data_IF_771649918440
#
_entry.id   IF_771649918440
#
_cell.length_a   1.000
_cell.length_b   1.000
_cell.length_c   1.000
_cell.angle_alpha   90.00
_cell.angle_beta   90.00
_cell.angle_gamma   90.00
#
_symmetry.space_group_name_H-M   'P 1'
#
loop_
_entity.id
_entity.type
_entity.pdbx_description
1 polymer ?
#
# COMPACT_ATOMS: atom_id res chain seq x y z
N UNK A 1 -14.42 21.58 3.50
CA UNK A 1 -14.16 23.25 4.53
C UNK A 1 -14.40 23.83 3.94
N UNK A 2 -14.88 24.14 2.51
CA UNK A 2 -15.10 25.68 2.11
C UNK A 2 -15.74 25.13 0.66
N UNK A 3 -17.01 25.87 0.68
CA UNK A 3 -17.71 26.34 -0.69
C UNK A 3 -17.75 27.72 -1.87
N UNK A 4 -17.84 27.17 -3.19
CA UNK A 4 -18.03 28.63 -3.48
C UNK A 4 -18.69 29.98 -3.07
N UNK A 5 -18.44 30.90 -3.25
CA UNK A 5 -19.30 32.22 -2.60
C UNK A 5 -20.38 32.17 -3.61
N UNK A 6 -20.18 31.84 -4.73
CA UNK A 6 -21.26 32.54 -5.95
C UNK A 6 -21.23 31.21 -7.02
N UNK A 7 -21.90 29.69 -6.54
CA UNK A 7 -21.75 28.16 -7.22
C UNK A 7 -21.92 28.66 -8.81
N UNK A 8 -23.38 29.96 -9.22
CA UNK A 8 -23.65 29.72 -10.90
C UNK A 8 -22.42 30.45 -11.55
N UNK A 9 -21.62 31.37 -10.91
CA UNK A 9 -20.11 32.13 -11.50
C UNK A 9 -19.05 31.14 -11.44
N UNK A 10 -18.94 30.42 -10.16
CA UNK A 10 -17.87 29.23 -10.34
C UNK A 10 -18.19 28.06 -11.48
N UNK A 11 -19.38 27.82 -12.32
CA UNK A 11 -19.76 27.17 -13.21
C UNK A 11 -19.21 27.29 -14.39
N UNK A 12 -19.37 28.51 -14.46
CA UNK A 12 -19.04 29.87 -16.09
C UNK A 12 -17.06 30.36 -15.67
N UNK A 13 -16.59 29.60 -14.62
CA UNK A 13 -15.28 29.16 -14.52
C UNK A 13 -14.62 31.08 -13.99
N UNK A 14 -15.44 31.57 -13.49
CA UNK A 14 -15.34 32.70 -12.90
C UNK A 14 -15.53 32.57 -11.60
N UNK A 15 -13.83 33.23 -11.01
CA UNK A 15 -13.31 32.39 -9.42
C UNK A 15 -13.30 33.80 -8.41
N UNK A 16 -12.98 34.96 -9.30
CA UNK A 16 -12.73 36.45 -8.62
C UNK A 16 -13.16 36.47 -7.21
N UNK A 17 -14.73 36.17 -7.02
CA UNK A 17 -14.95 35.55 -5.27
C UNK A 17 -14.90 34.50 -4.52
N UNK A 18 -13.91 33.72 -5.23
CA UNK A 18 -13.13 32.99 -4.18
C UNK A 18 -14.60 31.77 -3.60
N UNK A 19 -13.86 31.56 -2.48
CA UNK A 19 -14.30 30.89 -1.39
C UNK A 19 -14.96 30.86 0.04
N UNK A 20 -15.62 30.52 0.92
CA UNK A 20 -16.18 30.70 2.13
C UNK A 20 -16.01 28.93 2.67
N UNK A 21 -16.54 29.63 4.46
CA UNK A 21 -16.41 28.41 4.87
C UNK A 21 -17.65 27.52 4.51
N UNK A 22 -17.82 26.50 4.76
CA UNK A 22 -18.99 25.33 4.59
C UNK A 22 -19.69 25.28 6.39
N UNK A 23 -18.44 25.68 6.91
CA UNK A 23 -19.47 25.62 8.44
C UNK A 23 -18.67 27.07 9.23
N UNK A 24 -19.43 27.55 9.96
CA UNK A 24 -18.89 28.88 11.09
C UNK A 24 -18.04 28.13 12.33
N UNK A 25 -17.10 29.01 12.48
CA UNK A 25 -15.97 28.50 13.44
C UNK A 25 -16.42 28.52 14.38
N UNK A 26 -16.23 28.14 15.69
CA UNK A 26 -16.97 28.14 17.20
C UNK A 26 -15.67 28.55 18.29
N UNK A 27 -14.85 29.61 17.81
CA UNK A 27 -13.91 29.84 18.50
C UNK A 27 -14.39 30.37 20.12
N UNK A 28 -15.13 31.15 20.68
CA UNK A 28 -15.84 30.62 22.00
C UNK A 28 -15.91 30.09 22.37
N UNK A 29 -16.29 28.86 22.52
CA UNK A 29 -16.87 28.13 22.98
C UNK A 29 -16.06 26.72 23.73
N UNK A 30 -14.87 26.41 23.61
CA UNK A 30 -13.83 25.43 23.73
C UNK A 30 -14.27 24.62 22.55
N UNK A 31 -15.10 24.83 21.36
CA UNK A 31 -15.73 23.72 20.57
C UNK A 31 -14.63 23.55 19.77
N UNK A 32 -13.72 22.96 19.47
CA UNK A 32 -13.11 22.00 18.68
C UNK A 32 -12.38 22.60 17.23
N UNK A 33 -12.34 23.52 16.81
CA UNK A 33 -11.85 24.39 15.51
C UNK A 33 -10.44 23.57 15.64
N UNK A 34 -10.64 23.60 14.46
CA UNK A 34 -8.72 22.79 14.14
C UNK A 34 -8.49 22.96 12.93
N UNK A 35 -7.39 22.07 12.50
CA UNK A 35 -6.34 22.59 10.93
C UNK A 35 -6.98 21.50 9.90
N UNK A 36 -6.90 21.64 8.80
CA UNK A 36 -6.85 21.12 7.92
C UNK A 36 -5.51 21.42 6.93
N UNK A 37 -4.53 20.09 6.74
CA UNK A 37 -3.35 20.66 5.82
C UNK A 37 -3.30 20.54 4.75
N UNK A 38 -2.77 21.62 4.21
CA UNK A 38 -2.75 21.72 2.34
C UNK A 38 -1.08 21.97 2.29
N UNK A 39 -1.01 20.40 1.39
CA UNK A 39 0.52 20.57 1.00
C UNK A 39 0.97 20.95 -0.09
N UNK A 40 2.07 21.31 -0.45
CA UNK A 40 2.77 21.26 -1.56
C UNK A 40 2.01 22.88 -2.23
N UNK A 41 1.90 23.74 -0.98
CA UNK A 41 0.84 25.42 -1.73
C UNK A 41 2.23 26.49 -1.58
N UNK A 42 1.68 27.24 -2.55
CA UNK A 42 2.59 28.71 -2.38
C UNK A 42 1.35 28.95 -1.32
N UNK A 43 2.64 29.70 -0.01
CA UNK A 43 1.67 30.29 0.40
C UNK A 43 1.08 31.43 0.80
N UNK A 44 0.03 31.97 1.49
CA UNK A 44 -0.96 33.41 1.09
C UNK A 44 -0.33 34.20 1.12
N UNK A 45 -0.80 35.60 0.50
CA UNK A 45 -0.43 36.66 0.62
C UNK A 45 -0.03 37.22 2.60
N UNK A 46 1.13 38.26 2.90
CA UNK A 46 1.39 38.12 4.00
C UNK A 46 1.60 39.45 4.69
N UNK A 47 0.47 40.39 4.09
CA UNK A 47 0.65 41.56 4.48
C UNK A 47 -0.64 41.34 5.83
N UNK A 48 -1.96 40.25 5.91
CA UNK A 48 -2.30 40.63 6.68
C UNK A 48 -1.50 38.65 7.69
N UNK A 49 -0.56 39.05 8.01
CA UNK A 49 0.57 38.01 9.10
C UNK A 49 1.17 38.61 10.00
N UNK A 50 1.45 37.83 10.84
CA UNK A 50 2.36 37.47 11.96
C UNK A 50 3.31 36.13 11.82
N UNK A 51 4.17 36.87 12.55
CA UNK A 51 5.13 35.23 12.54
C UNK A 51 6.04 35.54 14.22
N UNK A 52 6.82 34.56 14.35
CA UNK A 52 7.46 34.05 15.15
C UNK A 52 8.93 33.16 14.68
N UNK A 53 10.14 33.21 14.59
CA UNK A 53 11.28 32.63 14.14
C UNK A 53 11.48 31.50 15.37
N UNK A 54 11.13 32.01 16.90
CA UNK A 54 11.36 31.05 18.11
C UNK A 54 10.48 29.41 18.17
N UNK A 55 8.71 30.30 17.75
CA UNK A 55 7.99 28.62 17.79
C UNK A 55 8.46 27.46 16.93
N UNK A 56 8.07 26.75 17.56
CA UNK A 56 7.49 25.29 16.74
C UNK A 56 6.18 25.29 15.82
N UNK A 57 5.59 24.19 15.80
CA UNK A 57 4.56 24.14 14.82
C UNK A 57 3.44 23.79 15.82
N UNK A 58 3.60 23.38 17.24
CA UNK A 58 2.69 23.28 18.07
C UNK A 58 2.11 24.22 18.93
N UNK A 59 2.80 25.29 19.34
CA UNK A 59 2.94 26.42 19.77
C UNK A 59 2.12 27.41 18.58
N UNK A 60 2.60 27.87 17.13
CA UNK A 60 2.14 27.99 16.72
C UNK A 60 0.87 27.38 16.00
N UNK A 61 0.09 26.30 15.92
CA UNK A 61 -1.54 25.82 16.25
C UNK A 61 -1.58 26.40 17.80
N UNK A 62 -1.30 26.45 18.53
CA UNK A 62 -2.00 26.72 19.88
C UNK A 62 -2.57 28.48 19.90
N UNK A 63 -1.61 29.02 19.04
CA UNK A 63 -1.55 30.64 19.40
C UNK A 63 -2.27 30.78 18.95
N UNK A 64 -2.93 30.11 17.42
CA UNK A 64 -3.55 30.60 16.40
C UNK A 64 -5.20 30.12 16.95
N UNK A 65 -5.14 29.04 17.56
CA UNK A 65 -6.41 28.62 18.59
C UNK A 65 -7.03 29.52 19.33
N UNK A 66 -6.28 30.53 19.84
CA UNK A 66 -6.49 31.11 20.72
C UNK A 66 -7.08 32.74 20.64
N UNK A 67 -6.30 32.61 19.13
CA UNK A 67 -6.82 34.03 18.26
C UNK A 67 -7.87 33.78 17.17
N UNK A 68 -8.97 34.52 17.76
CA UNK A 68 -10.17 33.62 16.60
C UNK A 68 -10.26 34.75 15.37
N UNK A 69 -9.47 35.66 15.56
CA UNK A 69 -9.15 35.91 13.80
C UNK A 69 -8.11 35.26 13.33
N UNK A 70 -7.38 34.22 13.71
CA UNK A 70 -6.64 33.35 13.10
C UNK A 70 -7.05 32.60 12.13
N UNK A 71 -6.98 32.17 10.92
CA UNK A 71 -7.84 31.40 9.82
C UNK A 71 -6.59 30.23 9.10
N UNK A 72 -5.39 30.62 9.09
CA UNK A 72 -4.20 29.73 8.78
C UNK A 72 -2.68 29.81 9.67
N UNK A 73 -2.21 29.13 9.70
CA UNK A 73 -0.64 28.81 9.79
C UNK A 73 0.28 27.71 9.48
N UNK A 74 1.56 28.14 9.37
CA UNK A 74 2.58 27.22 8.56
C UNK A 74 4.07 27.50 9.23
N UNK A 75 4.77 26.56 9.06
CA UNK A 75 6.53 27.11 9.67
C UNK A 75 6.69 27.89 8.68
N UNK A 76 8.03 28.29 8.94
CA UNK A 76 9.05 29.58 8.75
C UNK A 76 9.88 28.52 8.49
N UNK A 77 10.14 27.32 8.48
CA UNK A 77 11.67 26.80 8.11
C UNK A 77 10.70 25.30 7.68
N UNK A 78 10.74 24.79 6.49
CA UNK A 78 10.46 23.30 6.25
C UNK A 78 11.34 22.73 6.73
N UNK A 79 12.73 22.27 6.53
CA UNK A 79 14.02 21.68 7.52
C UNK A 79 13.77 21.33 8.34
N UNK A 80 13.70 22.26 9.66
CA UNK A 80 13.75 22.14 10.64
C UNK A 80 12.37 22.14 11.56
N UNK A 81 11.36 22.51 10.70
CA UNK A 81 9.79 22.82 11.60
C UNK A 81 10.01 23.78 12.76
N UNK A 82 10.93 25.16 12.41
CA UNK A 82 10.88 25.66 13.31
C UNK A 82 10.26 27.16 12.77
N UNK A 83 10.14 28.27 13.76
CA UNK A 83 9.24 29.39 13.30
C UNK A 83 7.75 28.95 12.85
N UNK A 84 6.76 30.03 13.04
CA UNK A 84 5.73 29.86 13.13
C UNK A 84 5.26 31.37 12.06
N UNK A 85 4.21 31.35 11.25
CA UNK A 85 3.82 32.43 10.28
C UNK A 85 1.94 32.03 10.34
N UNK A 86 1.50 32.95 10.67
CA UNK A 86 -0.02 32.96 11.30
C UNK A 86 -0.83 33.99 10.16
N UNK A 87 -1.65 33.48 9.40
CA UNK A 87 -3.05 34.42 8.70
C UNK A 87 -3.80 34.80 8.88
N UNK A 88 -4.58 36.58 9.48
CA UNK A 88 -5.60 36.50 9.49
C UNK A 88 -6.56 37.06 8.42
N UNK A 89 -7.38 37.08 8.63
CA UNK A 89 -8.85 37.09 7.07
C UNK A 89 -8.78 36.08 6.08
N UNK A 90 -8.71 36.43 4.99
CA UNK A 90 -8.57 35.86 3.82
C UNK A 90 -7.35 35.20 3.20
N UNK A 91 -7.56 33.92 3.25
CA UNK A 91 -6.13 33.83 2.20
C UNK A 91 -6.48 33.86 0.35
N UNK A 92 -5.36 34.90 0.07
CA UNK A 92 -5.19 35.41 -1.04
C UNK A 92 -4.13 34.69 -1.64
N UNK A 93 -4.06 34.79 -2.82
CA UNK A 93 -3.09 34.04 -3.38
C UNK A 93 -2.44 32.84 -3.68
N UNK A 94 -3.28 31.71 -3.27
CA UNK A 94 -2.54 30.73 -3.11
C UNK A 94 -2.91 29.63 -4.33
N UNK A 95 -1.81 28.79 -4.13
CA UNK A 95 -1.82 27.69 -5.50
C UNK A 95 -1.05 26.61 -4.66
N UNK A 96 -1.53 25.59 -5.44
CA UNK A 96 -0.49 23.87 -5.80
C UNK A 96 0.90 24.14 -6.82
N UNK A 97 1.43 23.82 -6.08
CA UNK A 97 2.65 23.54 -6.46
C UNK A 97 3.01 22.12 -6.71
N UNK A 98 3.62 21.50 -7.87
CA UNK A 98 4.48 19.77 -8.21
C UNK A 98 5.24 20.01 -7.40
N UNK A 99 5.93 20.76 -7.19
CA UNK A 99 7.29 20.66 -6.56
C UNK A 99 7.71 21.94 -5.51
N UNK A 100 8.16 21.67 -4.45
CA UNK A 100 8.83 22.83 -3.52
C UNK A 100 7.84 23.52 -3.03
N UNK A 101 6.54 23.28 -2.61
CA UNK A 101 5.45 24.09 -1.99
C UNK A 101 5.34 23.98 -0.65
N UNK A 102 4.84 24.89 -0.08
CA UNK A 102 5.12 24.54 1.75
C UNK A 102 3.64 23.99 2.37
N UNK A 103 3.85 23.27 3.37
CA UNK A 103 2.86 22.74 3.92
C UNK A 103 2.05 24.27 5.04
N UNK A 104 0.51 24.73 4.90
CA UNK A 104 -0.59 25.42 5.46
C UNK A 104 -1.06 24.78 5.98
N UNK A 105 -2.19 25.04 7.38
CA UNK A 105 -2.64 24.54 8.02
C UNK A 105 -3.59 25.55 8.49
N UNK A 106 -5.14 25.04 7.52
CA UNK A 106 -6.06 26.05 7.12
C UNK A 106 -7.55 25.67 8.57
N UNK A 107 -7.73 27.02 8.97
CA UNK A 107 -8.88 26.86 10.29
C UNK A 107 -9.77 26.44 9.73
N UNK A 108 -10.75 25.57 10.15
CA UNK A 108 -12.13 24.92 9.75
C UNK A 108 -12.78 25.04 11.05
N UNK A 109 -14.10 24.06 11.51
CA UNK A 109 -14.89 24.28 12.09
C UNK A 109 -14.66 22.54 12.36
N UNK A 110 -15.24 21.79 13.79
CA UNK A 110 -14.62 20.78 14.40
C UNK A 110 -15.76 19.80 13.56
N UNK A 111 -16.85 20.36 13.22
CA UNK A 111 -17.83 19.45 12.42
C UNK A 111 -17.30 19.29 11.36
N UNK A 112 -16.13 19.71 10.54
CA UNK A 112 -15.56 19.43 8.81
C UNK A 112 -14.17 18.26 9.57
N UNK A 113 -13.66 18.25 10.26
CA UNK A 113 -12.64 17.26 10.73
C UNK A 113 -13.80 16.22 11.19
N UNK A 114 -14.78 16.13 11.20
CA UNK A 114 -15.41 15.09 12.12
C UNK A 114 -15.86 14.21 10.93
N UNK A 115 -16.33 14.82 10.11
CA UNK A 115 -17.13 14.73 8.27
C UNK A 115 -15.97 13.88 7.95
N UNK A 116 -14.72 14.44 7.62
CA UNK A 116 -13.65 13.71 6.91
C UNK A 116 -12.99 12.55 7.79
N UNK A 117 -13.41 12.35 8.93
CA UNK A 117 -12.87 10.82 9.81
C UNK A 117 -14.00 10.46 9.94
N UNK A 118 -15.50 10.64 9.22
CA UNK A 118 -15.92 9.58 9.36
C UNK A 118 -15.80 9.08 7.51
N UNK A 119 -15.96 10.06 6.72
CA UNK A 119 -15.79 9.91 5.60
C UNK A 119 -14.35 8.66 5.33
N UNK A 120 -13.26 9.09 5.62
CA UNK A 120 -12.45 8.21 5.92
C UNK A 120 -12.53 6.82 6.24
N UNK A 121 -13.63 6.78 7.78
CA UNK A 121 -13.57 5.31 8.23
C UNK A 121 -14.39 4.37 7.23
N UNK A 122 -15.48 4.78 6.62
CA UNK A 122 -16.28 4.59 5.84
C UNK A 122 -15.28 3.78 4.77
N UNK A 123 -14.53 4.32 3.87
CA UNK A 123 -13.89 3.89 2.74
C UNK A 123 -12.77 2.49 3.58
N UNK A 124 -12.36 3.22 4.79
CA UNK A 124 -11.10 1.83 5.84
C UNK A 124 -12.15 0.51 5.59
N UNK A 125 -13.63 0.79 6.16
CA UNK A 125 -14.46 -0.73 6.22
C UNK A 125 -14.78 -1.26 5.22
N UNK A 126 -14.81 -0.77 3.93
CA UNK A 126 -14.73 -1.14 1.97
C UNK A 126 -13.34 -1.77 2.02
N UNK A 127 -12.57 -0.98 2.08
CA UNK A 127 -11.45 -1.37 1.26
C UNK A 127 -10.36 -2.80 1.86
N UNK A 128 -10.57 -2.62 3.63
CA UNK A 128 -9.71 -3.63 3.95
C UNK A 128 -10.38 -5.12 3.66
N UNK A 129 -12.01 -5.35 3.51
CA UNK A 129 -12.04 -6.75 2.94
C UNK A 129 -11.64 -6.89 2.14
N UNK A 130 -12.21 -5.88 1.23
CA UNK A 130 -11.57 -6.16 -0.62
C UNK A 130 -10.69 -6.40 -0.64
N UNK A 131 -9.21 -6.18 0.03
CA UNK A 131 -7.93 -6.30 -0.16
C UNK A 131 -7.44 -7.41 0.17
N UNK A 132 -8.21 -8.39 1.55
CA UNK A 132 -8.02 -9.40 2.31
C UNK A 132 -8.57 -10.21 1.23
N UNK A 133 -10.00 -10.14 0.57
CA UNK A 133 -10.50 -10.86 -0.05
C UNK A 133 -9.85 -11.38 -1.38
N UNK A 134 -8.87 -10.25 -1.78
CA UNK A 134 -7.96 -10.79 -2.94
C UNK A 134 -6.84 -11.26 -2.52
N UNK A 135 -6.50 -11.03 -1.72
CA UNK A 135 -5.17 -11.53 -1.17
C UNK A 135 -4.74 -12.87 -1.13
N UNK A 136 -5.86 -13.48 0.01
CA UNK A 136 -6.66 -15.00 -0.11
C UNK A 136 -6.99 -15.55 -0.94
N UNK A 137 -7.66 -15.14 -1.95
CA UNK A 137 -7.81 -15.80 -3.81
C UNK A 137 -7.15 -15.67 -4.66
N UNK A 138 -5.80 -15.08 -4.04
CA UNK A 138 -4.55 -15.06 -5.17
C UNK A 138 -3.86 -16.32 -4.40
N UNK A 139 -2.98 -15.96 -3.10
CA UNK A 139 -2.69 -17.44 -2.04
C UNK A 139 -3.57 -18.77 -2.54
N UNK A 140 -4.88 -18.86 -2.81
CA UNK A 140 -5.64 -19.95 -3.22
C UNK A 140 -5.38 -20.20 -4.64
N UNK A 141 -5.03 -19.22 -5.16
CA UNK A 141 -4.65 -19.73 -6.86
C UNK A 141 -3.48 -20.32 -7.12
N UNK A 142 -2.67 -19.53 -6.37
CA UNK A 142 -1.00 -20.28 -6.13
C UNK A 142 -1.03 -21.40 -5.88
N UNK A 143 -1.58 -21.84 -4.23
CA UNK A 143 -1.71 -23.14 -3.65
C UNK A 143 -2.16 -24.09 -4.30
N UNK A 144 -3.16 -23.85 -5.37
CA UNK A 144 -3.76 -24.82 -5.99
C UNK A 144 -2.92 -25.23 -7.35
N UNK A 145 -2.36 -23.93 -7.59
CA UNK A 145 -1.34 -24.09 -8.90
C UNK A 145 0.06 -25.32 -8.53
N UNK A 146 0.78 -24.69 -7.68
CA UNK A 146 1.28 -25.58 -7.01
C UNK A 146 1.17 -27.00 -6.50
N UNK A 147 -0.02 -27.24 -5.68
CA UNK A 147 -0.45 -28.82 -6.22
C UNK A 147 -0.66 -29.30 -7.11
N UNK A 148 -1.00 -28.80 -8.22
CA UNK A 148 -0.89 -29.39 -9.75
C UNK A 148 0.16 -29.97 -10.47
N UNK A 149 1.23 -29.14 -10.09
CA UNK A 149 2.26 -29.02 -10.95
C UNK A 149 3.26 -30.35 -10.27
N UNK A 150 3.16 -30.18 -8.84
CA UNK A 150 3.61 -31.53 -8.04
C UNK A 150 2.93 -32.48 -8.60
N UNK A 151 1.61 -32.24 -8.43
CA UNK A 151 0.90 -33.83 -9.05
C UNK A 151 1.15 -34.39 -10.76
N UNK A 152 1.33 -33.76 -11.85
CA UNK A 152 2.16 -33.58 -12.63
C UNK A 152 3.84 -34.36 -13.00
N UNK A 153 4.58 -33.58 -11.92
CA UNK A 153 5.79 -34.53 -11.54
C UNK A 153 5.27 -35.91 -10.67
N UNK A 154 4.37 -36.07 -9.83
CA UNK A 154 4.40 -37.22 -9.00
C UNK A 154 3.65 -38.34 -9.88
N UNK A 155 2.98 -38.11 -11.15
CA UNK A 155 1.33 -38.95 -11.46
C UNK A 155 2.18 -39.19 -13.21
N UNK A 156 3.19 -38.91 -13.48
CA UNK A 156 3.91 -39.41 -15.02
C UNK A 156 3.71 -40.77 -14.71
N UNK A 157 3.63 -41.89 -13.76
CA UNK A 157 4.04 -43.42 -13.41
C UNK A 157 2.67 -43.88 -13.37
N UNK A 158 1.47 -43.63 -14.11
CA UNK A 158 0.74 -44.07 -13.49
C UNK A 158 -0.33 -44.42 -14.93
N UNK A 159 -0.08 -44.28 -16.08
CA UNK A 159 -1.17 -45.51 -16.91
C UNK A 159 -0.05 -45.93 -18.00
N UNK A 160 -0.70 -47.31 -18.46
CA UNK A 160 -0.51 -47.53 -20.19
C UNK A 160 0.95 -48.38 -19.99
N UNK A 161 0.32 -50.00 -19.02
CA UNK A 161 1.10 -51.10 -20.05
C UNK A 161 -0.35 -51.61 -20.44
N UNK A 162 -0.57 -51.47 -21.74
CA UNK A 162 -0.87 -52.51 -22.62
C UNK A 162 0.30 -52.47 -23.98
N UNK A 163 1.03 -53.91 -23.92
CA UNK A 163 1.28 -53.99 -25.58
C UNK A 163 0.43 -54.21 -26.73
N UNK A 164 0.63 -53.76 -28.06
CA UNK A 164 0.85 -54.75 -29.24
C UNK A 164 1.65 -53.80 -30.18
N UNK A 165 2.40 -54.72 -31.13
CA UNK A 165 3.60 -54.92 -32.18
C UNK A 165 3.07 -53.77 -33.59
N UNK A 166 3.68 -52.31 -33.64
CA UNK A 166 4.44 -52.86 -35.51
C UNK A 166 5.32 -52.17 -36.07
N UNK A 167 6.27 -53.21 -35.90
CA UNK A 167 7.66 -52.44 -36.64
C UNK A 167 7.54 -51.33 -37.66
N UNK A 168 8.92 -50.81 -37.56
CA UNK A 168 9.75 -50.30 -38.56
C UNK A 168 11.46 -50.43 -38.26
N UNK A 169 12.00 -51.22 -38.88
CA UNK A 169 13.35 -51.15 -39.18
C UNK A 169 14.38 -50.49 -39.08
N UNK A 170 15.41 -50.02 -38.20
CA UNK A 170 17.01 -49.57 -38.79
C UNK A 170 17.54 -49.27 -37.49
N UNK A 171 18.22 -50.03 -37.41
CA UNK A 171 20.43 -49.68 -37.18
C UNK A 171 20.36 -50.86 -36.07
N UNK A 172 21.09 -51.72 -36.66
CA UNK A 172 21.53 -52.58 -35.46
C UNK A 172 23.13 -51.85 -34.97
N UNK A 173 23.35 -51.97 -33.80
CA UNK A 173 24.86 -51.33 -32.68
C UNK A 173 24.35 -52.31 -31.78
N UNK A 174 25.24 -52.68 -31.12
CA UNK A 174 25.50 -53.96 -29.86
C UNK A 174 25.87 -52.51 -28.70
N UNK A 175 25.30 -52.14 -28.07
CA UNK A 175 25.45 -51.96 -26.82
C UNK A 175 24.26 -51.99 -26.28
N UNK A 176 24.53 -53.25 -25.29
CA UNK A 176 23.68 -53.58 -23.44
C UNK A 176 23.40 -52.49 -23.03
N UNK A 177 22.01 -51.67 -23.66
CA UNK A 177 21.80 -50.43 -22.39
C UNK A 177 21.24 -50.79 -21.32
N UNK A 178 22.25 -50.89 -20.36
CA UNK A 178 21.62 -51.79 -18.61
C UNK A 178 20.09 -50.63 -18.51
N UNK A 179 19.32 -51.08 -17.97
CA UNK A 179 17.95 -50.44 -17.72
C UNK A 179 18.60 -49.77 -16.62
N UNK A 180 18.39 -48.11 -16.64
CA UNK A 180 18.72 -47.28 -15.65
C UNK A 180 17.82 -46.85 -14.98
N UNK A 181 18.15 -47.23 -13.53
CA UNK A 181 16.83 -47.15 -12.65
C UNK A 181 17.08 -46.05 -11.41
N UNK A 182 16.68 -45.10 -11.37
CA UNK A 182 16.29 -44.35 -10.31
C UNK A 182 16.53 -44.38 -9.13
N UNK A 183 17.35 -43.82 -8.16
CA UNK A 183 18.18 -44.32 -6.70
C UNK A 183 17.12 -44.51 -5.89
N UNK A 184 15.93 -43.40 -6.06
CA UNK A 184 14.68 -43.74 -5.26
C UNK A 184 13.89 -45.03 -5.11
N UNK A 185 13.87 -45.68 -6.38
CA UNK A 185 13.48 -46.89 -6.86
C UNK A 185 14.13 -48.00 -6.27
N UNK A 186 15.30 -48.19 -6.60
CA UNK A 186 16.46 -48.55 -5.61
C UNK A 186 16.13 -48.85 -4.73
N UNK A 187 16.23 -47.77 -3.54
CA UNK A 187 15.85 -47.17 -2.12
C UNK A 187 15.09 -48.15 -1.85
N UNK A 188 13.96 -47.98 -2.39
CA UNK A 188 12.36 -48.20 -2.04
C UNK A 188 12.62 -49.65 -2.02
N UNK A 189 12.87 -50.78 -3.18
CA UNK A 189 13.10 -51.92 -3.45
C UNK A 189 14.01 -52.48 -2.39
N UNK A 190 15.20 -51.89 -1.87
CA UNK A 190 16.03 -52.58 -0.82
C UNK A 190 15.63 -52.22 0.52
N UNK A 191 14.35 -51.52 1.00
CA UNK A 191 14.16 -50.89 2.19
C UNK A 191 14.99 -49.67 2.85
N UNK A 192 15.62 -49.23 1.65
CA UNK A 192 16.75 -47.64 2.03
C UNK A 192 17.71 -48.66 2.33
N UNK A 193 18.20 -49.75 1.42
CA UNK A 193 19.77 -50.64 1.60
C UNK A 193 19.64 -51.09 3.30
N UNK A 194 18.54 -51.73 3.90
CA UNK A 194 18.07 -52.51 5.26
C UNK A 194 19.04 -53.37 5.12
N UNK A 195 19.79 -54.11 6.26
CA UNK A 195 20.23 -55.38 6.60
C UNK A 195 19.73 -56.80 5.56
N UNK A 196 18.25 -56.53 6.19
CA UNK A 196 17.68 -57.70 5.80
C UNK A 196 17.22 -57.90 4.18
N UNK A 197 18.21 -56.68 3.38
CA UNK A 197 17.96 -56.98 1.90
C UNK A 197 19.24 -57.00 0.98
N UNK A 198 20.26 -57.34 2.56
CA UNK A 198 21.65 -57.14 1.62
C UNK A 198 22.06 -58.73 1.42
N UNK A 199 22.38 -58.76 -0.12
CA UNK A 199 22.78 -60.21 -0.70
C UNK A 199 24.33 -60.44 -0.10
N UNK A 200 24.92 -59.73 0.02
CA UNK A 200 26.14 -60.16 0.58
C UNK A 200 27.06 -58.90 0.79
N UNK A 201 28.61 -59.48 1.56
CA UNK A 201 29.83 -57.92 1.46
C UNK A 201 30.90 -58.55 0.99
N UNK A 202 31.83 -57.70 0.07
CA UNK A 202 33.01 -58.19 0.23
C UNK A 202 33.93 -57.07 0.27
N UNK A 203 34.93 -57.09 -0.37
CA UNK A 203 36.30 -56.04 -0.42
C UNK A 203 36.07 -55.14 -1.27
N UNK A 204 34.51 -55.10 -1.86
CA UNK A 204 34.51 -54.03 -2.70
C UNK A 204 32.95 -53.07 -2.29
N UNK A 205 32.49 -53.50 -1.19
CA UNK A 205 31.58 -53.52 -0.12
C UNK A 205 30.62 -54.25 -0.24
N UNK A 206 29.25 -53.66 0.42
CA UNK A 206 27.71 -54.33 0.46
C UNK A 206 27.30 -54.00 -0.67
N UNK A 207 26.52 -55.49 -1.00
CA UNK A 207 25.21 -55.72 -2.36
C UNK A 207 24.34 -55.77 -1.95
N UNK A 208 23.21 -54.99 -2.43
CA UNK A 208 21.90 -55.42 -2.01
C UNK A 208 20.87 -55.78 -3.12
#
# INVERSE_FOLDING_TARGET
GFEPRFPEEWRLADWENGCVRKAALNCAGGGGDGFVKQSGVKVPDTRRSWYNVSMNVEECESECLRNCNCTAYASLNISSGSGCLIWFGELVDMRVYAEDGQDVFVRVAASELDRKAKANRRVMIIVIPVVLSLTIMLALCLFVYRKRTQKKINGENSWVVSEHHIANENTRREDSELPLFEFNTIANATNNFSDDCKLGEGGFGPVY
#
